data_IF_256605781381
#
_entry.id   IF_256605781381
#
_cell.length_a   1.000
_cell.length_b   1.000
_cell.length_c   1.000
_cell.angle_alpha   90.00
_cell.angle_beta   90.00
_cell.angle_gamma   90.00
#
_symmetry.space_group_name_H-M   'P 1'
#
loop_
_entity.id
_entity.type
_entity.pdbx_description
1 polymer ?
#
# COMPACT_ATOMS: atom_id res chain seq x y z
N UNK A 1 -32.20 4.85 25.22
CA UNK A 1 -32.07 6.10 25.27
C UNK A 1 -31.54 6.38 24.15
N UNK A 2 -31.76 7.45 23.47
CA UNK A 2 -31.95 7.81 21.89
C UNK A 2 -30.54 8.12 21.59
N UNK A 3 -30.02 7.56 20.20
CA UNK A 3 -29.36 8.67 19.20
C UNK A 3 -30.41 8.43 17.99
N UNK A 4 -31.78 8.29 17.72
CA UNK A 4 -31.92 9.41 16.26
C UNK A 4 -31.29 10.32 16.02
N UNK A 5 -29.88 10.66 15.18
CA UNK A 5 -29.37 12.03 15.00
C UNK A 5 -29.58 11.65 13.66
N UNK A 6 -30.34 12.49 13.02
CA UNK A 6 -31.12 12.60 11.67
C UNK A 6 -29.79 13.71 11.13
N UNK A 7 -28.81 12.55 10.06
CA UNK A 7 -27.73 12.82 9.69
C UNK A 7 -27.79 13.93 8.98
N UNK A 8 -27.44 15.42 9.06
CA UNK A 8 -27.73 16.22 7.97
C UNK A 8 -26.40 16.13 7.36
N UNK A 9 -26.38 16.24 5.95
CA UNK A 9 -25.59 16.57 4.92
C UNK A 9 -24.97 18.10 5.12
N UNK A 10 -23.71 17.74 4.77
CA UNK A 10 -22.97 19.02 5.09
C UNK A 10 -22.89 19.47 3.72
N UNK A 11 -22.73 20.77 3.03
CA UNK A 11 -22.24 20.93 1.86
C UNK A 11 -20.99 20.56 1.90
N UNK A 12 -20.51 19.81 0.78
CA UNK A 12 -19.13 19.36 0.57
C UNK A 12 -18.94 17.88 0.39
N UNK A 13 -20.07 17.52 1.61
CA UNK A 13 -19.80 15.69 1.72
C UNK A 13 -19.69 15.06 0.64
N UNK A 14 -18.99 14.04 0.64
CA UNK A 14 -18.90 12.99 -0.58
C UNK A 14 -19.69 12.00 0.29
N UNK A 15 -20.40 10.96 -0.81
CA UNK A 15 -21.15 10.07 -0.12
C UNK A 15 -21.22 8.94 -1.22
N UNK A 16 -20.78 8.02 -1.13
CA UNK A 16 -20.89 6.68 -2.45
C UNK A 16 -22.09 6.06 -2.28
N UNK A 17 -22.76 6.57 -3.83
CA UNK A 17 -23.60 5.89 -3.77
C UNK A 17 -23.61 4.30 -4.27
N UNK A 18 -24.39 2.97 -3.38
CA UNK A 18 -23.96 1.98 -3.35
C UNK A 18 -24.63 1.40 -4.64
N UNK A 19 -24.12 1.83 -6.08
CA UNK A 19 -24.96 0.99 -7.60
C UNK A 19 -23.55 0.53 -7.90
N UNK A 20 -23.82 -0.34 -8.73
CA UNK A 20 -22.79 -1.28 -9.43
C UNK A 20 -22.69 -0.21 -11.06
N UNK A 21 -21.72 0.37 -11.43
CA UNK A 21 -21.70 1.22 -12.65
C UNK A 21 -21.52 2.25 -12.03
N UNK A 22 -21.84 3.79 -12.59
CA UNK A 22 -21.95 4.88 -12.52
C UNK A 22 -22.91 5.99 -13.46
N UNK A 23 -23.33 6.99 -13.07
CA UNK A 23 -23.99 8.09 -14.02
C UNK A 23 -23.02 8.91 -14.64
N UNK A 24 -23.55 9.06 -16.05
CA UNK A 24 -22.68 10.27 -16.65
C UNK A 24 -23.88 11.63 -17.07
N UNK A 25 -23.69 12.60 -16.61
CA UNK A 25 -24.19 13.82 -17.39
C UNK A 25 -23.51 14.61 -18.79
N UNK A 26 -24.78 14.21 -19.78
CA UNK A 26 -24.15 14.68 -20.79
C UNK A 26 -23.95 16.20 -20.96
N UNK A 27 -22.57 16.48 -21.81
CA UNK A 27 -22.06 17.51 -21.45
C UNK A 27 -22.15 17.95 -23.55
N UNK A 28 -22.35 19.80 -23.48
CA UNK A 28 -21.83 19.60 -24.90
C UNK A 28 -20.95 19.35 -25.56
N UNK A 29 -20.95 18.84 -26.92
CA UNK A 29 -20.03 18.29 -28.11
C UNK A 29 -20.39 16.56 -27.43
N UNK A 30 -20.83 16.00 -26.67
CA UNK A 30 -20.87 14.64 -26.58
C UNK A 30 -22.05 13.60 -27.48
N UNK A 31 -21.70 12.36 -27.66
CA UNK A 31 -22.52 11.81 -28.41
C UNK A 31 -22.15 10.40 -27.80
N UNK A 32 -23.17 9.62 -28.77
CA UNK A 32 -23.34 8.42 -27.81
C UNK A 32 -21.81 7.17 -28.40
N UNK A 33 -21.20 7.78 -29.35
CA UNK A 33 -19.94 6.99 -29.20
C UNK A 33 -19.01 7.44 -28.64
N UNK A 34 -18.81 8.76 -28.32
CA UNK A 34 -17.49 9.21 -27.87
C UNK A 34 -17.73 8.89 -26.33
N UNK A 35 -19.15 8.51 -25.43
CA UNK A 35 -19.61 8.46 -24.23
C UNK A 35 -18.75 7.25 -24.32
N UNK A 36 -19.43 6.07 -25.34
CA UNK A 36 -19.30 4.74 -25.07
C UNK A 36 -18.40 4.27 -25.65
N UNK A 37 -16.95 4.98 -26.10
CA UNK A 37 -15.63 4.91 -26.05
C UNK A 37 -14.80 4.80 -24.89
N UNK A 38 -15.29 5.74 -24.11
CA UNK A 38 -14.80 6.13 -22.57
C UNK A 38 -15.30 5.35 -21.73
N UNK A 39 -16.25 5.14 -21.94
CA UNK A 39 -17.01 3.43 -21.02
C UNK A 39 -16.43 2.10 -21.16
N UNK A 40 -15.71 2.25 -22.35
CA UNK A 40 -14.87 1.22 -23.15
C UNK A 40 -16.59 0.08 -23.71
N UNK A 41 -17.17 0.51 -24.01
CA UNK A 41 -18.46 -0.23 -24.59
C UNK A 41 -19.09 -0.16 -26.35
N UNK A 42 -19.76 -0.75 -26.56
CA UNK A 42 -20.56 0.05 -27.86
C UNK A 42 -21.85 0.79 -27.78
N UNK A 43 -21.60 1.89 -28.72
CA UNK A 43 -22.39 2.93 -28.42
C UNK A 43 -23.91 2.54 -28.75
N UNK A 44 -24.31 1.18 -29.41
CA UNK A 44 -25.60 0.37 -29.41
C UNK A 44 -25.81 -0.32 -27.68
N UNK A 45 -24.82 -0.82 -27.07
CA UNK A 45 -24.83 -0.81 -25.58
C UNK A 45 -25.62 -0.10 -25.05
N UNK A 46 -24.89 1.19 -24.97
CA UNK A 46 -24.74 2.03 -24.43
C UNK A 46 -26.42 2.49 -24.28
N UNK A 47 -26.93 3.01 -25.47
CA UNK A 47 -27.97 3.17 -26.33
C UNK A 47 -29.41 2.12 -25.85
N UNK A 48 -28.73 0.67 -25.55
CA UNK A 48 -30.20 -0.28 -25.27
C UNK A 48 -30.04 -0.28 -23.32
N UNK A 49 -28.61 -0.12 -22.58
CA UNK A 49 -28.79 -0.05 -21.54
C UNK A 49 -29.81 1.53 -20.94
N UNK A 50 -29.50 2.23 -21.49
CA UNK A 50 -30.43 3.41 -21.20
C UNK A 50 -31.58 3.70 -22.06
N UNK A 51 -32.28 2.88 -22.74
CA UNK A 51 -33.58 2.82 -23.26
C UNK A 51 -33.51 3.79 -24.27
N UNK A 52 -32.00 4.47 -24.96
CA UNK A 52 -32.96 5.35 -25.85
C UNK A 52 -32.37 4.83 -27.26
N UNK A 53 -32.88 5.52 -28.04
CA UNK A 53 -32.91 5.21 -29.73
C UNK A 53 -31.35 5.83 -30.15
N UNK A 54 -30.22 4.98 -30.77
CA UNK A 54 -28.89 4.60 -31.21
C UNK A 54 -29.19 6.04 -31.93
N UNK A 55 -29.81 7.04 -32.72
CA UNK A 55 -29.72 8.17 -33.75
C UNK A 55 -30.73 9.44 -32.31
N UNK A 56 -30.64 9.11 -31.61
CA UNK A 56 -31.04 10.00 -30.75
C UNK A 56 -29.94 11.29 -30.76
N UNK A 57 -30.16 11.98 -30.65
CA UNK A 57 -29.45 13.16 -30.13
C UNK A 57 -29.26 13.71 -28.76
N UNK A 58 -28.05 13.38 -28.11
CA UNK A 58 -27.74 13.56 -26.64
C UNK A 58 -27.71 15.38 -26.33
N UNK A 59 -28.56 15.74 -25.26
CA UNK A 59 -29.00 17.07 -25.02
C UNK A 59 -27.88 17.28 -23.81
N UNK A 60 -26.87 18.36 -23.30
CA UNK A 60 -26.70 18.28 -22.37
C UNK A 60 -27.24 18.49 -21.21
N UNK A 61 -26.48 17.63 -19.85
CA UNK A 61 -27.62 17.42 -18.79
C UNK A 61 -28.64 16.26 -18.75
N UNK A 62 -28.41 15.79 -20.14
CA UNK A 62 -29.15 14.05 -20.09
C UNK A 62 -28.20 12.86 -19.08
N UNK A 63 -29.15 12.35 -18.31
CA UNK A 63 -28.47 11.45 -17.65
C UNK A 63 -28.23 10.12 -17.90
N UNK A 64 -27.25 9.64 -18.58
CA UNK A 64 -26.99 7.85 -18.68
C UNK A 64 -26.54 7.52 -17.81
N UNK A 65 -26.55 6.17 -17.59
CA UNK A 65 -25.94 5.12 -17.08
C UNK A 65 -24.98 4.53 -17.65
N UNK A 66 -23.92 4.29 -17.19
CA UNK A 66 -22.78 3.68 -17.63
C UNK A 66 -22.39 2.26 -16.27
N UNK A 67 -22.18 1.15 -17.40
CA UNK A 67 -21.71 -0.16 -16.26
C UNK A 67 -20.53 -0.13 -15.78
N UNK A 68 -20.20 -0.95 -14.81
CA UNK A 68 -19.00 -1.20 -14.22
C UNK A 68 -17.94 -1.64 -15.63
N UNK A 69 -17.17 -0.48 -15.41
CA UNK A 69 -15.54 -0.54 -16.16
C UNK A 69 -14.93 -2.29 -15.30
N UNK A 70 -14.10 -2.98 -16.43
CA UNK A 70 -13.48 -4.43 -15.93
C UNK A 70 -12.42 -3.82 -15.15
N UNK A 71 -12.40 -4.74 -14.06
CA UNK A 71 -11.59 -4.32 -12.61
C UNK A 71 -10.39 -4.45 -12.77
N UNK A 72 -9.31 -3.58 -13.27
CA UNK A 72 -7.85 -3.89 -13.29
C UNK A 72 -7.51 -4.97 -12.21
N UNK A 73 -6.43 -5.73 -12.46
CA UNK A 73 -6.03 -5.89 -10.99
C UNK A 73 -5.11 -4.82 -10.78
N UNK A 74 -4.81 -5.26 -8.95
CA UNK A 74 -4.07 -4.22 -8.01
C UNK A 74 -3.70 -5.08 -7.04
N UNK A 75 -2.70 -4.93 -6.63
CA UNK A 75 -2.16 -5.49 -5.10
C UNK A 75 -2.56 -3.84 -3.90
N UNK A 76 -3.17 -4.64 -2.61
CA UNK A 76 -3.48 -3.62 -2.02
C UNK A 76 -2.59 -4.01 -0.34
N UNK A 77 -2.12 -2.98 -0.15
CA UNK A 77 -1.78 -3.32 1.58
C UNK A 77 -1.70 -2.20 2.45
N UNK A 78 -2.38 -2.55 3.75
CA UNK A 78 -2.60 -1.53 4.70
C UNK A 78 -1.37 -1.98 6.13
N UNK A 79 -1.39 -0.63 6.81
CA UNK A 79 -0.64 -0.94 7.72
C UNK A 79 -1.65 -0.62 8.83
N UNK A 80 -0.95 -1.54 10.03
CA UNK A 80 -1.96 -1.63 11.37
C UNK A 80 -0.58 -1.15 12.03
N UNK A 81 -1.12 -0.06 13.03
CA UNK A 81 -0.11 0.70 13.83
C UNK A 81 -0.80 0.74 15.36
N UNK A 82 -0.47 -0.30 16.00
CA UNK A 82 -1.03 -0.08 17.34
C UNK A 82 -0.02 0.69 18.36
N UNK A 83 -1.28 1.58 19.14
CA UNK A 83 -0.20 2.30 20.04
C UNK A 83 -0.50 1.79 21.62
N UNK A 84 0.99 1.74 22.12
CA UNK A 84 1.50 1.17 23.43
C UNK A 84 1.03 -0.04 23.05
N UNK A 85 0.78 -1.19 23.92
CA UNK A 85 1.48 -2.63 24.47
C UNK A 85 0.83 -3.64 23.96
N UNK A 86 -0.09 -3.36 23.45
CA UNK A 86 -1.58 -4.18 22.60
C UNK A 86 -2.21 -3.89 21.83
N UNK A 87 -2.73 -4.71 20.64
CA UNK A 87 -3.52 -4.31 19.89
C UNK A 87 -5.06 -3.94 20.35
N UNK A 88 -5.66 -2.98 20.26
CA UNK A 88 -6.69 -2.70 20.87
C UNK A 88 -8.08 -3.62 20.27
N UNK A 89 -8.86 -3.73 20.73
CA UNK A 89 -10.36 -4.47 20.14
C UNK A 89 -10.73 -3.81 18.88
N UNK A 90 -10.72 -2.68 19.01
CA UNK A 90 -11.32 -1.34 18.05
C UNK A 90 -10.10 -1.88 16.82
N UNK A 91 -9.36 -1.41 16.85
CA UNK A 91 -7.97 -1.96 15.99
C UNK A 91 -8.19 -2.99 15.27
N UNK A 92 -8.13 -4.36 16.28
CA UNK A 92 -8.31 -5.56 15.03
C UNK A 92 -9.75 -5.44 14.93
N UNK A 93 -11.01 -4.61 15.34
CA UNK A 93 -12.57 -4.88 14.71
C UNK A 93 -11.97 -4.09 13.08
N UNK A 94 -10.89 -3.08 12.98
CA UNK A 94 -10.69 -2.40 11.32
C UNK A 94 -9.98 -3.52 10.85
N UNK A 95 -8.99 -4.05 11.53
CA UNK A 95 -8.39 -4.72 10.17
C UNK A 95 -8.95 -5.32 9.83
N UNK A 96 -10.51 -6.50 10.87
CA UNK A 96 -10.87 -7.62 10.07
C UNK A 96 -11.69 -6.93 8.91
N UNK A 97 -12.21 -5.68 8.91
CA UNK A 97 -13.02 -4.79 8.31
C UNK A 97 -12.28 -4.84 7.15
N UNK A 98 -11.19 -4.31 6.61
CA UNK A 98 -10.16 -3.97 5.59
C UNK A 98 -9.73 -5.49 5.09
N UNK A 99 -9.12 -6.67 5.85
CA UNK A 99 -8.74 -7.05 5.42
C UNK A 99 -9.43 -8.43 4.05
N UNK A 100 -10.97 -8.43 3.97
CA UNK A 100 -11.12 -9.14 2.45
C UNK A 100 -10.66 -8.05 1.58
N UNK A 101 -10.24 -6.77 1.71
CA UNK A 101 -9.90 -5.95 0.46
C UNK A 101 -8.60 -6.04 0.36
N UNK A 102 -7.54 -6.56 1.06
CA UNK A 102 -6.16 -6.75 1.42
C UNK A 102 -5.48 -7.51 0.39
N UNK A 103 -3.97 -7.66 -0.24
CA UNK A 103 -3.53 -8.30 -0.37
C UNK A 103 -2.46 -8.48 0.58
N UNK A 104 -1.76 -7.65 1.43
CA UNK A 104 -0.69 -7.45 2.38
C UNK A 104 -1.20 -6.90 3.87
N UNK A 105 -1.20 -7.39 4.70
CA UNK A 105 -1.32 -6.78 6.22
C UNK A 105 0.05 -6.41 6.56
N UNK A 106 -0.02 -5.28 7.07
CA UNK A 106 1.39 -4.84 7.83
C UNK A 106 1.29 -4.16 8.80
N UNK A 107 1.72 -5.36 9.99
CA UNK A 107 1.73 -4.69 11.37
C UNK A 107 3.28 -3.75 11.46
N UNK A 108 3.26 -2.70 11.83
CA UNK A 108 3.83 -1.38 12.28
C UNK A 108 4.63 -1.55 13.42
N UNK A 109 5.31 -1.30 13.64
CA UNK A 109 7.24 -2.26 12.81
C UNK A 109 8.07 -2.96 14.04
N UNK A 110 8.28 -3.37 13.19
CA UNK A 110 9.36 -4.31 14.17
C UNK A 110 10.90 -3.03 14.01
N UNK A 111 11.13 -2.72 15.11
CA UNK A 111 12.01 -1.98 15.61
C UNK A 111 13.56 -3.03 15.24
N UNK A 112 14.61 -2.34 14.77
CA UNK A 112 15.59 -3.04 14.71
C UNK A 112 16.26 -2.41 16.11
N UNK A 113 17.54 -3.22 16.28
CA UNK A 113 18.71 -2.74 17.39
C UNK A 113 19.98 -2.71 17.26
N UNK A 114 20.84 -1.83 17.60
CA UNK A 114 22.37 -1.36 16.85
C UNK A 114 22.79 -3.10 16.87
N UNK A 115 22.56 -3.96 17.14
CA UNK A 115 23.42 -5.28 17.54
C UNK A 115 22.84 -6.16 16.41
N UNK A 116 21.50 -5.70 15.90
CA UNK A 116 21.34 -6.50 14.28
C UNK A 116 19.78 -7.17 15.38
N UNK A 117 19.16 -7.55 16.75
CA UNK A 117 18.19 -8.01 16.94
C UNK A 117 17.11 -7.04 16.50
N UNK A 118 15.87 -7.93 16.62
CA UNK A 118 14.58 -7.30 16.17
C UNK A 118 13.51 -7.40 17.50
N UNK A 119 12.86 -6.18 17.73
CA UNK A 119 12.02 -6.08 18.84
C UNK A 119 10.52 -5.89 17.45
N UNK A 120 9.52 -7.08 18.14
CA UNK A 120 8.49 -7.45 17.79
C UNK A 120 7.54 -6.44 17.85
N UNK A 121 6.18 -5.49 17.31
CA UNK A 121 5.34 -4.79 17.81
C UNK A 121 4.27 -5.57 18.33
N UNK A 122 3.29 -5.23 18.98
CA UNK A 122 2.30 -6.20 19.38
C UNK A 122 1.50 -6.82 18.00
N UNK A 123 0.65 -8.09 17.86
CA UNK A 123 1.08 -8.71 17.18
C UNK A 123 -0.73 -9.05 17.28
N UNK A 124 -0.92 -8.66 18.98
CA UNK A 124 -2.74 -9.47 18.67
C UNK A 124 -2.83 -10.53 17.99
N UNK A 125 -4.37 -10.64 17.49
CA UNK A 125 -5.20 -11.60 16.37
C UNK A 125 -4.53 -11.15 14.95
N UNK A 126 -3.57 -10.25 14.79
CA UNK A 126 -3.67 -9.68 13.30
C UNK A 126 -3.34 -11.24 12.35
N UNK A 127 -2.24 -11.62 13.17
CA UNK A 127 -2.38 -13.50 11.92
C UNK A 127 -3.52 -14.42 11.46
N UNK A 128 -4.08 -14.30 12.57
CA UNK A 128 -5.74 -15.02 12.13
C UNK A 128 -6.61 -13.92 11.51
N UNK A 129 -6.28 -13.18 11.41
CA UNK A 129 -7.39 -11.79 10.30
C UNK A 129 -6.52 -11.81 9.06
N UNK A 130 -5.06 -12.35 8.99
CA UNK A 130 -4.58 -12.13 7.64
C UNK A 130 -5.37 -13.76 6.72
N UNK A 131 -4.98 -14.50 7.81
CA UNK A 131 -5.60 -15.89 7.62
C UNK A 131 -6.81 -16.24 7.21
N UNK A 132 -7.16 -15.87 7.74
CA UNK A 132 -8.61 -16.04 7.70
C UNK A 132 -9.70 -14.89 6.10
N UNK A 133 -8.68 -14.35 5.63
CA UNK A 133 -8.86 -13.78 4.32
C UNK A 133 -7.86 -14.07 2.90
N UNK A 134 -6.87 -15.12 3.27
CA UNK A 134 -5.72 -14.97 2.39
C UNK A 134 -4.70 -14.06 2.17
N UNK A 135 -5.10 -13.00 3.24
CA UNK A 135 -3.86 -11.51 3.23
C UNK A 135 -2.77 -11.98 3.45
N UNK A 136 -1.67 -11.67 3.02
CA UNK A 136 -0.10 -12.02 2.90
C UNK A 136 0.42 -11.14 4.18
N UNK A 137 1.13 -11.34 5.30
CA UNK A 137 1.63 -10.98 6.56
C UNK A 137 3.01 -10.03 5.83
N UNK A 138 2.38 -8.93 5.65
CA UNK A 138 4.52 -8.12 5.66
C UNK A 138 4.78 -7.60 6.92
N UNK A 139 6.05 -8.28 6.75
CA UNK A 139 6.65 -7.72 8.31
C UNK A 139 7.20 -6.45 7.84
N UNK A 140 6.88 -5.42 8.82
CA UNK A 140 7.44 -3.98 8.31
C UNK A 140 8.89 -3.78 9.18
N UNK A 141 9.68 -3.48 9.07
CA UNK A 141 11.26 -3.07 9.64
C UNK A 141 11.50 -1.77 9.39
N UNK A 142 11.52 -0.80 10.13
CA UNK A 142 12.16 0.53 10.33
C UNK A 142 13.23 0.62 11.22
N UNK A 143 14.32 1.72 10.84
CA UNK A 143 15.37 2.16 11.59
C UNK A 143 15.02 2.59 12.65
N UNK A 144 14.31 2.86 13.29
CA UNK A 144 13.49 3.90 14.36
C UNK A 144 14.42 3.12 15.98
N UNK A 145 14.83 5.06 16.21
CA UNK A 145 15.76 4.28 17.83
C UNK A 145 14.75 5.71 18.78
N UNK A 146 13.98 5.56 19.57
CA UNK A 146 13.19 6.30 20.57
C UNK A 146 12.33 7.03 19.97
N UNK A 147 11.42 6.69 18.85
CA UNK A 147 10.46 7.00 18.26
C UNK A 147 10.82 8.06 17.35
N UNK A 148 11.96 8.10 16.78
CA UNK A 148 11.94 9.08 15.66
C UNK A 148 13.21 8.06 14.83
N UNK A 149 13.44 7.89 13.30
CA UNK A 149 14.52 7.55 12.53
C UNK A 149 15.79 7.74 12.56
N UNK A 150 16.85 6.82 12.97
CA UNK A 150 17.64 7.73 13.26
C UNK A 150 18.81 6.19 12.24
N UNK A 151 19.77 8.01 11.19
CA UNK A 151 21.12 7.92 10.07
C UNK A 151 22.34 6.88 10.70
N UNK A 152 22.44 6.84 11.86
CA UNK A 152 23.43 5.73 12.53
C UNK A 152 22.75 4.61 12.47
N UNK A 153 22.07 4.41 12.85
CA UNK A 153 21.52 2.95 13.03
C UNK A 153 20.98 2.30 11.64
N UNK A 154 20.62 3.47 10.49
CA UNK A 154 21.24 2.97 9.12
C UNK A 154 22.35 2.35 8.95
N UNK A 155 23.97 3.42 9.26
CA UNK A 155 25.07 3.32 8.69
C UNK A 155 25.43 1.90 9.50
N UNK A 156 24.87 1.66 10.56
CA UNK A 156 25.66 0.28 11.16
C UNK A 156 24.92 -0.61 10.52
N UNK A 157 23.73 -0.54 10.08
CA UNK A 157 23.04 -1.89 9.49
C UNK A 157 23.68 -2.40 7.88
N UNK A 158 23.71 -1.29 7.39
CA UNK A 158 24.48 -0.98 6.00
C UNK A 158 26.12 -1.31 5.97
N UNK A 159 26.62 -0.87 7.41
CA UNK A 159 28.15 -1.31 7.06
C UNK A 159 28.82 -2.20 7.90
N UNK A 160 28.45 -2.65 8.52
CA UNK A 160 28.95 -3.64 9.80
C UNK A 160 28.58 -5.02 9.53
N UNK A 161 28.95 -5.79 8.38
CA UNK A 161 28.72 -7.12 8.23
C UNK A 161 28.74 -8.03 9.60
N UNK A 162 28.99 -7.89 10.48
CA UNK A 162 28.72 -8.89 11.61
C UNK A 162 27.01 -8.49 11.93
N UNK A 163 26.73 -7.42 12.24
CA UNK A 163 25.47 -7.14 12.20
C UNK A 163 24.64 -7.38 11.20
N UNK A 164 24.65 -6.84 10.16
CA UNK A 164 23.91 -6.95 9.05
C UNK A 164 23.72 -8.46 8.86
N UNK A 165 24.50 -9.78 8.85
CA UNK A 165 24.53 -10.96 9.09
C UNK A 165 23.65 -11.60 10.29
N UNK A 166 23.56 -11.08 11.33
CA UNK A 166 22.71 -11.23 12.49
C UNK A 166 21.40 -10.47 12.01
N UNK A 167 21.15 -9.37 11.50
CA UNK A 167 20.18 -8.98 11.45
C UNK A 167 19.04 -10.11 10.51
N UNK A 168 20.15 -10.14 9.33
CA UNK A 168 19.27 -10.88 8.29
C UNK A 168 19.02 -12.25 8.90
N UNK A 169 19.77 -12.73 9.68
CA UNK A 169 19.56 -14.34 10.34
C UNK A 169 17.90 -13.96 11.39
N UNK A 170 18.09 -13.26 11.96
CA UNK A 170 16.96 -12.56 13.27
C UNK A 170 15.46 -12.32 12.49
N UNK A 171 15.56 -11.73 10.64
CA UNK A 171 14.39 -11.51 10.37
C UNK A 171 13.66 -12.74 9.45
N UNK A 172 14.99 -13.91 9.25
CA UNK A 172 14.51 -15.37 8.41
C UNK A 172 13.56 -16.15 9.80
N UNK A 173 14.63 -16.05 10.62
CA UNK A 173 14.43 -16.76 12.16
C UNK A 173 12.74 -16.20 12.72
N UNK A 174 12.43 -14.79 12.45
CA UNK A 174 11.01 -14.64 13.00
C UNK A 174 10.23 -14.13 12.30
N UNK A 175 10.24 -14.02 11.06
CA UNK A 175 9.61 -14.24 9.67
C UNK A 175 8.89 -15.67 9.82
N UNK A 176 9.60 -16.51 9.75
CA UNK A 176 9.42 -18.34 9.91
C UNK A 176 8.44 -18.48 10.84
N UNK A 177 8.81 -17.83 11.85
CA UNK A 177 8.27 -18.39 13.21
C UNK A 177 6.93 -17.38 13.14
N UNK A 178 6.60 -16.50 12.92
CA UNK A 178 5.37 -15.59 12.89
C UNK A 178 4.48 -15.96 11.50
N UNK A 179 5.12 -16.41 10.70
CA UNK A 179 4.27 -16.72 9.37
C UNK A 179 4.29 -15.10 8.05
N UNK A 180 5.08 -14.75 8.07
CA UNK A 180 5.23 -13.40 7.74
C UNK A 180 6.04 -14.45 6.26
N UNK A 181 5.75 -13.59 5.20
CA UNK A 181 5.84 -14.02 3.73
C UNK A 181 6.43 -12.91 2.94
N UNK A 182 6.42 -11.58 3.29
CA UNK A 182 6.64 -10.51 2.23
C UNK A 182 7.69 -9.62 3.72
N UNK A 183 8.84 -9.33 3.09
CA UNK A 183 9.76 -8.73 3.87
C UNK A 183 9.71 -7.23 3.78
N UNK A 184 9.14 -6.25 4.34
CA UNK A 184 9.41 -4.58 3.88
C UNK A 184 10.46 -3.64 4.62
N UNK A 185 10.98 -2.99 4.02
CA UNK A 185 12.02 -2.24 4.51
C UNK A 185 11.96 -1.04 4.06
N UNK A 186 11.13 -0.31 5.96
CA UNK A 186 11.10 1.25 6.02
C UNK A 186 11.90 1.65 5.96
N UNK A 187 13.13 1.89 5.67
CA UNK A 187 14.28 2.32 6.04
C UNK A 187 14.15 3.85 5.24
N UNK A 188 14.13 4.92 6.74
CA UNK A 188 14.46 6.48 6.54
C UNK A 188 15.22 7.35 6.89
N UNK A 189 15.83 8.60 6.36
CA UNK A 189 16.39 9.34 6.76
C UNK A 189 18.01 8.59 6.83
N UNK A 190 17.92 7.46 5.95
CA UNK A 190 19.90 6.97 5.63
C UNK A 190 20.53 8.28 5.23
N UNK A 191 21.83 8.14 5.81
CA UNK A 191 23.04 9.20 4.55
C UNK A 191 23.27 9.51 3.46
N UNK A 192 23.34 10.38 3.02
CA UNK A 192 23.45 10.17 1.36
C UNK A 192 24.58 8.84 1.08
N UNK A 193 25.86 9.41 1.94
CA UNK A 193 26.64 8.46 1.23
C UNK A 193 26.45 7.40 1.63
N UNK A 194 25.67 6.37 2.44
CA UNK A 194 25.37 4.93 2.78
C UNK A 194 24.21 4.22 1.34
N UNK A 195 24.18 5.22 0.29
CA UNK A 195 23.25 4.69 -0.68
C UNK A 195 23.78 3.51 -1.20
N UNK A 196 25.33 3.74 -1.53
CA UNK A 196 25.67 2.41 -2.39
C UNK A 196 25.47 1.34 -1.26
N UNK A 197 25.67 1.75 -0.05
CA UNK A 197 25.62 0.18 0.82
C UNK A 197 24.49 -0.29 0.72
N UNK A 198 23.18 0.90 1.10
CA UNK A 198 21.53 0.28 0.96
C UNK A 198 21.75 -0.90 -0.13
N UNK A 199 21.93 -0.14 -1.43
CA UNK A 199 21.96 -1.25 -2.32
C UNK A 199 22.20 -2.73 -2.58
N UNK A 200 23.77 -2.99 -1.95
CA UNK A 200 24.50 -3.74 -1.29
C UNK A 200 23.26 -5.07 -0.41
N UNK A 201 23.13 -4.35 0.59
CA UNK A 201 22.42 -4.61 1.66
C UNK A 201 20.56 -5.06 0.93
N UNK A 202 20.27 -4.58 0.01
CA UNK A 202 18.93 -4.90 -0.50
C UNK A 202 19.11 -6.17 -1.14
N UNK A 203 20.13 -6.01 -2.44
CA UNK A 203 20.47 -7.18 -2.78
C UNK A 203 20.84 -8.73 -2.10
N UNK A 204 21.75 -8.13 -0.88
CA UNK A 204 22.21 -9.76 -0.14
C UNK A 204 20.58 -9.73 0.72
N UNK A 205 20.01 -9.54 1.03
CA UNK A 205 18.57 -9.78 1.28
C UNK A 205 17.82 -10.21 0.99
N UNK A 206 17.60 -9.92 -0.54
CA UNK A 206 16.83 -10.69 -1.94
C UNK A 206 17.73 -12.16 -2.09
N UNK A 207 18.59 -12.10 -1.86
CA UNK A 207 19.27 -13.51 -2.47
C UNK A 207 18.83 -14.24 -0.95
N UNK A 208 19.21 -13.77 0.05
CA UNK A 208 18.70 -14.38 1.38
C UNK A 208 16.98 -14.79 1.38
N UNK A 209 16.19 -14.02 1.03
CA UNK A 209 14.83 -14.15 1.19
C UNK A 209 14.33 -15.22 0.14
N UNK A 210 15.17 -15.42 -0.96
CA UNK A 210 14.70 -15.71 -2.43
C UNK A 210 14.49 -16.98 -2.10
N UNK A 211 15.80 -17.68 -1.54
CA UNK A 211 15.55 -19.26 -0.36
C UNK A 211 14.12 -19.82 -0.11
N UNK A 212 13.37 -18.91 0.65
CA UNK A 212 12.55 -18.84 1.41
C UNK A 212 11.25 -18.74 0.38
N UNK A 213 11.45 -18.38 -0.39
CA UNK A 213 10.15 -18.10 -1.55
C UNK A 213 9.55 -16.88 -0.79
N UNK A 214 10.14 -16.30 -0.07
CA UNK A 214 9.46 -15.09 0.25
C UNK A 214 9.58 -13.65 -0.54
N UNK A 215 8.67 -12.77 -0.65
CA UNK A 215 8.60 -11.51 -1.57
C UNK A 215 9.32 -10.67 -0.21
N UNK A 216 9.95 -9.39 -1.04
CA UNK A 216 10.74 -8.31 -0.19
C UNK A 216 10.28 -6.93 -1.15
N UNK A 217 9.71 -6.31 -0.27
CA UNK A 217 9.76 -4.61 -0.46
C UNK A 217 10.19 -3.35 0.11
N UNK A 218 10.12 -2.53 -0.25
CA UNK A 218 10.93 -1.70 0.16
C UNK A 218 10.29 0.02 0.31
N UNK A 219 9.84 0.58 1.56
CA UNK A 219 9.28 2.33 1.45
C UNK A 219 10.51 3.27 0.63
N UNK A 220 9.92 4.08 -0.18
CA UNK A 220 10.86 5.10 -1.21
C UNK A 220 10.35 6.13 -0.10
N UNK A 221 10.93 7.14 0.08
CA UNK A 221 10.99 8.66 0.00
C UNK A 221 10.42 9.37 -1.01
N UNK A 222 9.74 10.04 -1.36
CA UNK A 222 8.99 10.43 -2.26
C UNK A 222 9.98 11.51 -3.43
N UNK A 223 10.25 11.52 -4.60
CA UNK A 223 11.28 12.33 -5.41
C UNK A 223 10.26 12.51 -6.25
N UNK A 224 10.53 13.57 -7.35
CA UNK A 224 10.43 14.26 -8.40
C UNK A 224 11.46 14.15 -9.30
N UNK A 225 12.79 13.86 -9.04
CA UNK A 225 14.02 13.41 -9.67
C UNK A 225 15.27 12.64 -9.22
N UNK A 226 15.76 11.76 -9.90
CA UNK A 226 16.53 11.30 -9.99
C UNK A 226 18.06 12.12 -9.11
N UNK A 227 18.31 13.24 -9.58
CA UNK A 227 19.02 14.56 -9.27
C UNK A 227 18.57 14.95 -7.74
N UNK A 228 17.36 15.06 -7.12
CA UNK A 228 16.84 15.39 -6.00
C UNK A 228 17.87 15.05 -4.77
N UNK A 229 18.48 16.44 -4.45
CA UNK A 229 19.49 16.08 -3.18
C UNK A 229 18.49 16.33 -2.00
N UNK A 230 19.53 16.32 -0.37
CA UNK A 230 18.59 16.54 0.50
C UNK A 230 18.74 14.89 1.31
N UNK A 231 18.05 15.13 2.07
CA UNK A 231 17.92 13.46 3.01
C UNK A 231 17.02 12.76 2.55
N UNK A 232 16.41 12.60 1.53
CA UNK A 232 15.58 11.96 0.35
C UNK A 232 16.66 11.25 -0.43
N UNK A 233 17.96 12.08 -0.49
CA UNK A 233 18.76 11.31 -1.56
C UNK A 233 19.38 9.79 -1.99
N UNK A 234 19.02 9.25 -0.84
CA UNK A 234 19.65 7.90 -0.84
C UNK A 234 18.97 6.50 -1.02
N UNK A 235 17.62 7.02 -1.90
CA UNK A 235 17.16 5.59 -2.24
C UNK A 235 17.09 5.98 -3.79
N UNK A 236 17.47 5.27 -5.18
CA UNK A 236 17.62 5.31 -6.90
C UNK A 236 15.97 5.02 -7.07
N UNK A 237 15.45 5.59 -8.09
CA UNK A 237 14.21 4.65 -8.73
C UNK A 237 14.73 4.40 -10.05
N UNK A 238 14.50 3.10 -11.08
CA UNK A 238 13.72 3.35 -12.07
C UNK A 238 12.47 3.61 -12.32
N UNK A 239 11.88 3.96 -12.06
CA UNK A 239 9.88 3.85 -12.04
C UNK A 239 9.27 5.18 -11.71
N UNK A 240 8.70 6.38 -12.52
CA UNK A 240 8.26 7.78 -12.27
C UNK A 240 6.89 7.10 -11.92
N UNK A 241 6.65 7.89 -10.51
CA UNK A 241 5.81 8.17 -9.85
C UNK A 241 5.25 9.03 -8.78
N UNK A 242 4.80 9.94 -8.38
CA UNK A 242 5.16 10.95 -7.59
C UNK A 242 3.64 10.61 -6.09
N UNK A 243 4.09 10.54 -4.90
CA UNK A 243 3.09 10.53 -3.96
C UNK A 243 2.63 9.33 -3.31
N UNK A 244 3.06 8.47 -2.63
CA UNK A 244 2.70 7.87 -1.67
C UNK A 244 3.64 6.60 -1.04
N UNK A 245 4.20 6.49 -0.06
CA UNK A 245 4.84 5.65 0.64
C UNK A 245 4.52 4.26 -0.07
N UNK A 246 4.57 3.94 -1.47
CA UNK A 246 4.52 2.92 -2.37
C UNK A 246 5.18 1.62 -1.55
N UNK A 247 5.00 0.41 -1.28
CA UNK A 247 5.88 -0.72 -1.28
C UNK A 247 6.15 -0.71 -3.07
N UNK A 248 7.86 -1.14 -3.06
CA UNK A 248 8.32 -1.42 -4.91
C UNK A 248 8.82 -2.93 -4.11
N UNK A 249 7.82 -3.60 -4.55
CA UNK A 249 7.88 -5.38 -4.81
C UNK A 249 9.56 -5.28 -5.83
N UNK A 250 10.43 -5.70 -4.97
CA UNK A 250 11.54 -5.74 -6.04
C UNK A 250 11.70 -7.37 -6.72
N UNK A 251 10.92 -7.22 -7.70
CA UNK A 251 11.34 -7.83 -9.13
C UNK A 251 12.31 -7.82 -9.84
N UNK A 252 13.69 -8.10 -9.19
CA UNK A 252 15.17 -8.60 -10.15
C UNK A 252 15.22 -9.49 -10.84
#
# INVERSE_FOLDING_TARGET
MRKDTASRLVIGQAIVIPITGRFYWVRPGDSLYSIAQQAGISYQELARINGISVHQQLRPGLRLYLPPSPKKRAEFNAYVEPFGNTVSASLETSARKAAPYLTYLAPFAFRVNRDGTLVAPPLGNLRAVADAQNAILMMVICNQENGQFSDELGRILLNDETVQNRFLNEIVQTASRLGFRDIHFDFEYLRPQDREAYNRFLRKAKTRFSRESWLMSTALAPKTSATQAGRCAGMRHTITGCMAKLPILLSL
#
